data_IF_564588109595
#
_entry.id   IF_564588109595
#
_cell.length_a   1.000
_cell.length_b   1.000
_cell.length_c   1.000
_cell.angle_alpha   90.00
_cell.angle_beta   90.00
_cell.angle_gamma   90.00
#
_symmetry.space_group_name_H-M   'P 1'
#
loop_
_entity.id
_entity.type
_entity.pdbx_description
1 polymer ?
#
# COMPACT_ATOMS: atom_id res chain seq x y z
N UNK A 1 -32.25 56.23 -0.50
CA UNK A 1 -32.18 54.62 -1.18
C UNK A 1 -33.43 54.45 -1.00
N UNK A 2 -33.76 54.05 0.14
CA UNK A 2 -35.05 53.10 0.53
C UNK A 2 -36.07 53.59 -0.18
N UNK A 3 -36.15 54.46 -0.46
CA UNK A 3 -37.69 55.37 -1.82
C UNK A 3 -37.23 54.33 -2.84
N UNK A 4 -36.01 55.06 -3.63
CA UNK A 4 -35.60 53.82 -4.88
C UNK A 4 -35.96 52.73 -5.11
N UNK A 5 -35.19 51.85 -4.11
CA UNK A 5 -35.79 50.41 -3.27
C UNK A 5 -37.02 49.92 -4.00
N UNK A 6 -37.73 50.99 -3.03
CA UNK A 6 -39.61 50.67 -2.76
C UNK A 6 -40.50 51.14 -4.79
N UNK A 7 -39.76 51.89 -5.22
CA UNK A 7 -40.20 52.24 -6.65
C UNK A 7 -39.68 50.83 -7.57
N UNK A 8 -38.29 51.01 -7.18
CA UNK A 8 -38.25 49.14 -8.14
C UNK A 8 -38.91 48.09 -7.94
N UNK A 9 -39.36 47.93 -6.39
CA UNK A 9 -40.04 46.57 -6.57
C UNK A 9 -41.42 46.90 -6.51
N UNK A 10 -41.92 47.95 -6.77
CA UNK A 10 -43.53 48.16 -7.00
C UNK A 10 -43.11 48.22 -8.58
N UNK A 11 -41.96 48.35 -9.43
CA UNK A 11 -42.03 48.67 -10.92
C UNK A 11 -41.68 46.80 -11.21
N UNK A 12 -40.88 45.94 -10.50
CA UNK A 12 -41.02 44.47 -10.71
C UNK A 12 -42.21 43.79 -11.27
N UNK A 13 -41.79 43.43 -12.56
CA UNK A 13 -43.26 42.26 -12.68
C UNK A 13 -43.89 41.19 -11.91
N UNK A 14 -43.23 40.81 -10.40
CA UNK A 14 -43.74 40.07 -9.68
C UNK A 14 -44.51 40.65 -8.52
N UNK A 15 -43.95 41.99 -8.50
CA UNK A 15 -45.28 42.81 -7.49
C UNK A 15 -46.71 42.65 -7.43
N UNK A 16 -47.31 42.53 -8.97
CA UNK A 16 -48.96 42.40 -9.28
C UNK A 16 -49.07 40.53 -9.47
N UNK A 17 -48.23 40.19 -9.27
CA UNK A 17 -48.64 38.17 -9.79
C UNK A 17 -49.69 37.72 -8.16
N UNK A 18 -50.53 37.21 -8.83
CA UNK A 18 -51.45 36.77 -7.81
C UNK A 18 -50.76 35.40 -6.89
N UNK A 19 -49.43 35.13 -7.71
CA UNK A 19 -49.08 33.33 -7.10
C UNK A 19 -47.58 34.17 -6.86
N UNK A 20 -47.24 35.08 -6.04
CA UNK A 20 -46.16 35.55 -5.57
C UNK A 20 -45.14 34.92 -4.31
N UNK A 21 -46.32 34.69 -3.88
CA UNK A 21 -45.71 33.88 -2.21
C UNK A 21 -45.67 32.57 -3.03
N UNK A 22 -46.10 31.93 -3.57
CA UNK A 22 -45.64 30.74 -4.22
C UNK A 22 -44.51 30.41 -4.83
N UNK A 23 -44.49 31.43 -5.95
CA UNK A 23 -43.21 31.55 -6.66
C UNK A 23 -41.67 32.14 -5.59
N UNK A 24 -42.33 32.54 -4.68
CA UNK A 24 -40.81 32.83 -3.84
C UNK A 24 -40.60 31.85 -2.66
N UNK A 25 -41.16 31.01 -2.78
CA UNK A 25 -41.04 29.92 -1.69
C UNK A 25 -40.55 28.72 -3.00
N UNK A 26 -40.73 28.71 -4.08
CA UNK A 26 -40.05 28.10 -5.13
C UNK A 26 -38.21 28.41 -5.32
N UNK A 27 -38.58 29.68 -5.36
CA UNK A 27 -37.35 30.47 -5.84
C UNK A 27 -36.42 30.38 -4.48
N UNK A 28 -36.41 30.68 -3.39
CA UNK A 28 -36.23 30.11 -1.98
C UNK A 28 -35.86 28.45 -1.99
N UNK A 29 -36.46 28.09 -2.22
CA UNK A 29 -35.95 26.03 -2.05
C UNK A 29 -34.83 25.83 -3.42
N UNK A 30 -35.37 26.73 -4.85
CA UNK A 30 -34.43 26.57 -5.93
C UNK A 30 -33.09 26.94 -5.27
N UNK A 31 -32.86 27.91 -4.52
CA UNK A 31 -31.60 28.79 -3.96
C UNK A 31 -31.11 28.18 -3.09
N UNK A 32 -31.76 27.43 -2.24
CA UNK A 32 -31.10 26.20 -1.11
C UNK A 32 -30.08 24.84 -2.12
N UNK A 33 -31.34 24.24 -2.40
CA UNK A 33 -30.72 23.42 -3.29
C UNK A 33 -29.48 23.56 -4.38
N UNK A 34 -29.33 24.64 -4.67
CA UNK A 34 -28.43 24.96 -6.31
C UNK A 34 -27.51 25.19 -5.35
N UNK A 35 -27.37 25.95 -3.85
CA UNK A 35 -26.07 25.94 -3.14
C UNK A 35 -25.76 24.63 -2.86
N UNK A 36 -26.60 23.90 -2.42
CA UNK A 36 -25.90 22.68 -1.58
C UNK A 36 -24.94 22.30 -2.73
N UNK A 37 -25.82 21.90 -4.11
CA UNK A 37 -25.48 20.96 -5.19
C UNK A 37 -24.25 21.54 -5.67
N UNK A 38 -23.97 22.53 -5.81
CA UNK A 38 -22.98 23.56 -5.66
C UNK A 38 -21.67 22.98 -4.71
N UNK A 39 -21.95 23.11 -3.16
CA UNK A 39 -21.37 22.47 -2.57
C UNK A 39 -20.50 21.21 -2.58
N UNK A 40 -21.75 19.87 -2.71
CA UNK A 40 -21.39 18.76 -2.89
C UNK A 40 -20.23 18.36 -4.62
N UNK A 41 -20.97 19.74 -5.53
CA UNK A 41 -19.90 19.48 -6.73
C UNK A 41 -18.39 19.75 -6.28
N UNK A 42 -18.06 20.92 -5.80
CA UNK A 42 -16.91 21.47 -5.27
C UNK A 42 -16.15 20.28 -4.56
N UNK A 43 -17.05 19.72 -3.72
CA UNK A 43 -16.51 18.38 -2.51
C UNK A 43 -15.85 17.27 -3.66
N UNK A 44 -16.63 16.93 -4.88
CA UNK A 44 -16.27 15.71 -6.00
C UNK A 44 -15.09 16.21 -6.42
N UNK A 45 -15.16 17.46 -7.23
CA UNK A 45 -13.65 17.75 -7.85
C UNK A 45 -12.54 18.16 -6.91
N UNK A 46 -12.58 18.33 -5.44
CA UNK A 46 -11.62 18.36 -4.67
C UNK A 46 -11.15 16.96 -4.39
N UNK A 47 -12.02 16.27 -4.51
CA UNK A 47 -11.48 14.57 -3.88
C UNK A 47 -10.82 14.10 -5.45
N UNK A 48 -11.53 14.29 -6.76
CA UNK A 48 -10.89 13.75 -7.89
C UNK A 48 -9.77 14.26 -8.20
N UNK A 49 -9.45 15.48 -8.35
CA UNK A 49 -8.24 16.36 -8.25
C UNK A 49 -6.99 15.56 -7.54
N UNK A 50 -7.31 15.11 -5.87
CA UNK A 50 -6.59 14.57 -5.10
C UNK A 50 -6.44 13.45 -5.62
N UNK A 51 -6.95 12.81 -5.89
CA UNK A 51 -6.66 11.04 -6.55
C UNK A 51 -5.53 11.56 -7.86
N UNK A 52 -6.04 12.50 -9.06
CA UNK A 52 -5.41 12.52 -10.27
C UNK A 52 -4.29 12.36 -9.62
N UNK A 53 -3.89 13.57 -8.73
CA UNK A 53 -2.54 14.48 -8.69
C UNK A 53 -1.58 13.17 -7.67
N UNK A 54 -2.35 12.30 -7.01
CA UNK A 54 -1.80 11.39 -6.05
C UNK A 54 -1.17 9.87 -7.09
N UNK A 55 -2.12 9.67 -8.43
CA UNK A 55 -1.62 9.11 -9.22
C UNK A 55 -0.19 9.25 -10.14
N UNK A 56 -0.63 10.65 -10.48
CA UNK A 56 0.21 10.81 -11.33
C UNK A 56 1.43 10.98 -10.52
N UNK A 57 1.68 11.18 -9.27
CA UNK A 57 2.70 11.16 -8.53
C UNK A 57 3.25 9.57 -8.23
N UNK A 58 2.42 8.62 -8.43
CA UNK A 58 2.90 7.39 -8.30
C UNK A 58 3.69 7.06 -9.56
N UNK A 59 3.47 7.77 -10.76
CA UNK A 59 3.90 7.14 -12.00
C UNK A 59 5.14 8.39 -12.28
N UNK A 60 4.95 9.06 -11.40
CA UNK A 60 6.91 9.80 -12.00
C UNK A 60 7.56 8.99 -11.12
N UNK A 61 7.34 8.20 -9.77
CA UNK A 61 7.94 7.47 -8.55
C UNK A 61 8.49 6.02 -9.85
N UNK A 62 7.23 5.41 -10.15
CA UNK A 62 7.79 4.50 -10.79
C UNK A 62 8.39 4.38 -11.98
N UNK A 63 8.20 5.83 -12.73
CA UNK A 63 9.21 6.29 -14.02
C UNK A 63 10.71 6.07 -13.32
N UNK A 64 10.93 7.31 -12.78
CA UNK A 64 12.42 7.13 -11.72
C UNK A 64 12.76 5.95 -11.51
N UNK A 65 12.26 4.70 -10.61
CA UNK A 65 12.77 3.67 -10.93
C UNK A 65 12.59 2.76 -12.16
N UNK A 66 12.08 3.15 -13.36
CA UNK A 66 12.07 2.51 -14.37
C UNK A 66 11.51 1.01 -14.56
N UNK A 67 9.79 1.68 -14.14
CA UNK A 67 8.77 0.39 -14.22
C UNK A 67 7.72 1.16 -15.10
N UNK A 68 7.82 2.08 -15.37
CA UNK A 68 7.11 3.08 -17.04
C UNK A 68 8.40 3.11 -17.33
N UNK A 69 7.93 4.37 -18.26
CA UNK A 69 8.83 4.27 -19.61
C UNK A 69 9.34 6.03 -19.24
N UNK A 70 9.98 6.49 -19.90
CA UNK A 70 9.99 7.90 -19.78
C UNK A 70 9.62 8.65 -19.73
N UNK A 71 7.81 8.32 -20.08
CA UNK A 71 6.36 8.98 -20.51
C UNK A 71 5.64 8.79 -19.55
N UNK A 72 6.21 7.64 -18.44
CA UNK A 72 4.82 7.24 -17.80
C UNK A 72 3.57 6.55 -18.43
N UNK A 73 3.86 6.28 -19.91
CA UNK A 73 2.73 5.68 -20.53
C UNK A 73 2.62 4.10 -20.81
N UNK A 74 3.94 3.79 -20.90
CA UNK A 74 3.76 2.36 -21.05
C UNK A 74 4.27 1.24 -19.99
N UNK A 75 4.05 0.51 -19.62
CA UNK A 75 4.41 -0.57 -18.64
C UNK A 75 5.89 -1.08 -19.03
N UNK A 76 6.94 -1.10 -18.29
CA UNK A 76 8.35 -2.17 -18.78
C UNK A 76 8.41 -3.62 -18.29
N UNK A 77 9.11 -3.86 -18.79
CA UNK A 77 8.99 -5.67 -18.51
C UNK A 77 9.32 -5.45 -16.30
N UNK A 78 9.71 -4.53 -16.25
CA UNK A 78 10.27 -4.42 -14.71
C UNK A 78 8.81 -4.43 -14.19
N UNK A 79 7.95 -3.25 -15.07
CA UNK A 79 6.62 -3.18 -14.43
C UNK A 79 5.70 -4.30 -14.49
N UNK A 80 5.72 -5.04 -15.26
CA UNK A 80 5.44 -6.65 -15.42
C UNK A 80 5.11 -7.61 -14.47
N UNK A 81 6.19 -6.92 -14.14
CA UNK A 81 6.80 -7.57 -12.70
C UNK A 81 6.38 -7.56 -10.96
N UNK A 82 6.27 -6.45 -11.14
CA UNK A 82 5.98 -5.51 -10.15
C UNK A 82 4.02 -6.04 -9.48
N UNK A 83 3.47 -5.86 -11.25
CA UNK A 83 1.89 -6.21 -11.11
C UNK A 83 1.38 -7.17 -10.95
N UNK A 84 2.59 -8.17 -10.73
CA UNK A 84 2.47 -9.58 -10.09
C UNK A 84 2.07 -9.73 -8.76
N UNK A 85 2.68 -8.83 -7.94
CA UNK A 85 2.64 -8.90 -6.10
C UNK A 85 1.75 -8.00 -5.66
N UNK A 86 1.28 -8.30 -4.90
CA UNK A 86 -0.42 -8.27 -4.26
C UNK A 86 0.09 -7.76 -2.81
N UNK A 87 0.90 -7.12 -2.12
CA UNK A 87 1.29 -7.08 -0.59
C UNK A 87 1.64 -5.10 -0.83
N UNK A 88 1.35 -4.58 0.95
CA UNK A 88 1.69 -3.10 0.94
C UNK A 88 2.65 -2.80 0.66
N UNK A 89 3.68 -3.84 0.56
CA UNK A 89 5.27 -3.86 0.12
C UNK A 89 5.28 -4.05 -0.77
N UNK A 90 4.97 -4.10 -1.88
CA UNK A 90 4.88 -4.48 -3.53
C UNK A 90 5.98 -3.92 -3.82
N UNK A 91 6.96 -2.85 -3.57
CA UNK A 91 7.64 -2.11 -4.33
C UNK A 91 8.73 -2.68 -3.88
N UNK A 92 8.94 -2.77 -2.71
CA UNK A 92 10.17 -3.45 -1.83
C UNK A 92 10.34 -4.79 -2.22
N UNK A 93 9.78 -5.74 -1.88
CA UNK A 93 9.40 -7.38 -2.84
C UNK A 93 10.23 -6.87 -4.46
N UNK A 94 9.58 -5.93 -5.15
CA UNK A 94 10.14 -5.91 -6.53
C UNK A 94 11.53 -5.80 -6.50
N UNK A 95 11.94 -4.41 -5.86
CA UNK A 95 13.47 -4.42 -5.94
C UNK A 95 14.36 -5.28 -5.07
N UNK A 96 14.00 -6.00 -4.32
CA UNK A 96 14.60 -7.29 -3.28
C UNK A 96 15.11 -8.14 -4.46
N UNK A 97 13.91 -8.52 -5.59
CA UNK A 97 14.21 -9.15 -6.41
C UNK A 97 15.01 -8.58 -7.61
N UNK A 98 14.82 -7.68 -8.41
CA UNK A 98 15.66 -6.48 -8.84
C UNK A 98 17.42 -6.99 -8.84
N UNK A 99 17.13 -6.73 -7.20
CA UNK A 99 18.64 -6.70 -6.43
C UNK A 99 19.44 -7.89 -6.02
N UNK A 100 18.50 -9.40 -6.61
CA UNK A 100 18.67 -10.53 -6.18
C UNK A 100 19.51 -10.65 -4.14
N UNK A 101 18.80 -10.15 -3.94
CA UNK A 101 17.88 -10.29 -2.04
C UNK A 101 18.14 -11.20 -1.65
N UNK A 102 17.77 -11.78 -2.03
CA UNK A 102 17.28 -13.47 -2.18
C UNK A 102 17.76 -14.84 -2.81
N UNK A 103 19.00 -14.37 -3.53
CA UNK A 103 19.58 -15.41 -4.56
C UNK A 103 20.39 -16.39 -3.78
N UNK A 104 20.80 -15.99 -3.20
CA UNK A 104 21.59 -17.32 -1.78
C UNK A 104 20.89 -18.11 -0.64
N UNK A 105 19.74 -17.50 -0.84
CA UNK A 105 19.30 -18.09 0.69
C UNK A 105 18.25 -19.33 -0.13
N UNK A 106 18.92 -20.32 0.95
CA UNK A 106 18.05 -21.48 1.03
C UNK A 106 16.04 -21.39 1.20
N UNK A 107 15.28 -22.58 1.04
CA UNK A 107 14.07 -21.87 1.24
C UNK A 107 13.50 -22.02 2.61
N UNK A 108 13.85 -22.47 3.85
CA UNK A 108 13.77 -22.09 4.99
C UNK A 108 14.08 -20.50 5.18
N UNK A 109 15.47 -20.14 5.18
CA UNK A 109 15.98 -18.43 5.04
C UNK A 109 15.03 -17.57 3.90
N UNK A 110 14.66 -18.27 2.68
CA UNK A 110 13.60 -17.58 2.11
C UNK A 110 12.53 -16.93 2.70
N UNK A 111 11.91 -17.73 3.02
CA UNK A 111 10.58 -17.48 3.62
C UNK A 111 10.69 -16.48 4.84
N UNK A 112 11.87 -16.75 5.82
CA UNK A 112 12.44 -16.38 7.23
C UNK A 112 12.31 -14.35 6.54
N UNK A 113 12.84 -14.22 5.35
CA UNK A 113 13.17 -12.80 4.91
C UNK A 113 12.15 -12.56 4.34
N UNK A 114 11.55 -12.78 3.13
CA UNK A 114 9.96 -13.17 2.96
C UNK A 114 9.18 -12.33 4.37
N UNK A 115 9.03 -13.26 5.31
CA UNK A 115 8.10 -13.04 6.56
C UNK A 115 8.34 -11.53 6.68
N UNK A 116 9.62 -10.70 6.66
CA UNK A 116 9.88 -9.35 7.18
C UNK A 116 8.95 -8.49 6.43
N UNK A 117 8.01 -8.97 5.03
CA UNK A 117 7.33 -7.93 4.46
C UNK A 117 5.92 -8.18 4.36
N UNK A 118 5.28 -9.15 4.90
CA UNK A 118 3.94 -9.53 6.19
C UNK A 118 3.74 -9.08 7.25
N UNK A 119 4.82 -9.09 8.01
CA UNK A 119 4.77 -9.02 9.63
C UNK A 119 4.53 -7.86 9.55
N UNK A 120 3.91 -7.09 10.69
CA UNK A 120 3.31 -5.34 11.60
C UNK A 120 4.01 -5.84 12.38
N UNK A 121 4.77 -4.83 13.57
CA UNK A 121 4.99 -5.21 14.53
C UNK A 121 4.21 -4.54 15.66
N UNK A 122 3.73 -5.33 16.49
CA UNK A 122 2.81 -4.19 17.90
C UNK A 122 3.70 -3.49 18.84
N UNK A 123 2.81 -2.00 18.37
CA UNK A 123 3.76 -0.61 19.50
C UNK A 123 4.54 -1.27 20.37
N UNK A 124 4.52 -2.57 20.95
CA UNK A 124 5.46 -2.58 21.98
C UNK A 124 6.85 -3.70 22.05
N UNK A 125 6.70 -4.23 20.36
CA UNK A 125 7.62 -5.07 20.09
C UNK A 125 8.64 -4.28 19.41
N UNK A 126 8.61 -3.33 18.95
CA UNK A 126 9.55 -2.43 18.44
C UNK A 126 10.98 -2.00 19.21
N UNK A 127 11.08 -1.91 20.17
CA UNK A 127 12.54 -1.55 20.93
C UNK A 127 13.66 -3.14 21.18
N UNK A 128 12.94 -4.41 20.76
CA UNK A 128 13.96 -4.94 20.76
C UNK A 128 14.03 -5.69 19.57
N UNK A 129 15.38 -5.71 19.33
CA UNK A 129 16.34 -6.42 17.80
C UNK A 129 15.66 -8.04 17.61
N UNK A 130 15.47 -7.78 16.50
CA UNK A 130 14.56 -9.41 16.22
C UNK A 130 15.69 -10.39 16.48
N UNK A 131 15.41 -11.92 16.84
CA UNK A 131 16.52 -12.71 16.68
C UNK A 131 16.70 -13.35 15.20
N UNK A 132 17.38 -12.93 14.49
CA UNK A 132 18.10 -13.80 13.51
C UNK A 132 18.25 -15.28 13.55
N UNK A 133 17.90 -15.83 12.47
CA UNK A 133 17.95 -17.54 12.47
C UNK A 133 19.31 -17.75 11.61
N UNK A 134 20.17 -17.11 11.14
CA UNK A 134 21.34 -17.19 10.71
C UNK A 134 21.51 -16.11 10.11
N UNK A 135 23.24 -15.63 9.38
CA UNK A 135 24.09 -14.35 9.36
C UNK A 135 23.37 -14.52 7.53
N UNK A 136 22.66 -15.01 6.73
CA UNK A 136 22.39 -15.01 5.90
C UNK A 136 21.00 -13.82 5.67
N UNK A 137 19.94 -14.86 6.32
CA UNK A 137 18.87 -13.88 6.80
C UNK A 137 19.39 -12.16 7.23
N UNK A 138 19.79 -12.03 8.09
CA UNK A 138 20.49 -11.69 8.98
C UNK A 138 20.99 -10.28 7.31
N UNK A 139 21.74 -10.42 7.12
CA UNK A 139 22.21 -10.04 5.44
C UNK A 139 20.84 -9.13 4.48
N UNK A 140 20.21 -10.57 4.44
CA UNK A 140 18.93 -9.86 4.01
C UNK A 140 18.38 -8.88 4.28
N UNK A 141 17.89 -9.26 4.93
CA UNK A 141 16.86 -7.99 6.55
C UNK A 141 17.88 -6.31 5.79
N UNK A 142 18.97 -6.37 6.54
CA UNK A 142 19.76 -5.20 6.24
C UNK A 142 19.59 -4.65 4.82
N UNK A 143 20.02 -6.04 3.32
CA UNK A 143 19.69 -5.59 2.19
C UNK A 143 18.34 -4.60 1.96
N UNK A 144 17.48 -5.19 2.57
CA UNK A 144 16.03 -4.76 2.36
C UNK A 144 15.62 -3.58 2.60
N UNK A 145 16.15 -3.41 4.35
CA UNK A 145 16.46 -1.91 4.35
C UNK A 145 17.26 -0.42 4.40
N UNK A 146 17.64 -1.06 3.37
CA UNK A 146 18.71 -0.62 2.73
C UNK A 146 17.70 0.04 1.28
N UNK A 147 17.00 -1.18 0.69
CA UNK A 147 16.59 -0.69 -0.53
C UNK A 147 14.74 0.15 -0.14
N UNK A 148 14.34 -0.41 1.16
CA UNK A 148 13.18 0.63 1.99
C UNK A 148 13.84 2.04 2.42
N UNK A 149 14.96 2.22 2.72
CA UNK A 149 15.33 3.65 3.03
C UNK A 149 15.31 3.99 1.76
N UNK A 150 15.93 4.00 0.54
CA UNK A 150 15.74 4.60 -0.95
C UNK A 150 13.88 5.05 -1.20
N UNK A 151 13.71 3.74 -1.13
CA UNK A 151 11.99 3.53 -1.36
C UNK A 151 11.24 4.75 -0.71
N UNK A 152 11.85 4.94 0.77
CA UNK A 152 10.79 6.39 1.82
C UNK A 152 11.47 7.44 1.35
N UNK A 153 12.88 7.59 0.79
CA UNK A 153 13.44 8.95 -0.01
C UNK A 153 12.70 9.13 -0.82
N UNK A 154 12.54 8.08 -2.07
CA UNK A 154 11.56 7.82 -2.97
C UNK A 154 10.43 8.65 -2.82
N UNK A 155 9.72 8.25 -2.10
CA UNK A 155 8.06 8.53 -1.75
C UNK A 155 7.61 9.69 -0.73
N UNK A 156 9.17 10.33 -0.31
CA UNK A 156 9.24 11.51 0.76
C UNK A 156 9.28 12.58 -0.65
N UNK A 157 10.34 12.34 -1.85
CA UNK A 157 10.45 13.45 -2.67
C UNK A 157 8.87 13.45 -3.75
N UNK A 158 8.82 12.51 -4.18
CA UNK A 158 7.13 12.53 -4.58
C UNK A 158 5.73 12.77 -3.89
N UNK A 159 6.48 13.26 -2.62
CA UNK A 159 4.84 13.33 -1.58
C UNK A 159 4.13 12.47 -1.77
N UNK A 160 4.51 11.39 -1.68
CA UNK A 160 3.71 10.04 -1.38
C UNK A 160 3.47 9.22 0.07
N UNK A 161 2.45 8.51 0.60
CA UNK A 161 2.27 7.79 1.82
C UNK A 161 3.52 6.94 2.23
N UNK A 162 4.36 7.16 2.99
CA UNK A 162 5.82 5.86 2.78
C UNK A 162 5.22 5.01 3.60
N UNK A 163 6.24 4.00 2.64
CA UNK A 163 5.84 2.44 3.22
C UNK A 163 6.43 2.02 4.34
N UNK A 164 5.71 1.17 5.14
CA UNK A 164 6.66 0.99 6.22
C UNK A 164 7.68 -0.13 6.40
N UNK A 165 8.30 0.23 7.04
CA UNK A 165 9.86 -0.72 7.55
C UNK A 165 9.49 -2.33 7.39
N UNK A 166 9.93 -2.80 6.97
CA UNK A 166 10.56 -4.42 6.84
C UNK A 166 10.73 -4.88 8.28
N UNK A 167 9.84 -5.60 8.77
CA UNK A 167 10.43 -6.39 10.35
C UNK A 167 10.28 -7.61 10.75
N UNK A 168 11.37 -8.09 10.93
CA UNK A 168 12.34 -9.33 11.00
C UNK A 168 11.81 -10.22 12.73
N UNK A 169 10.97 -9.76 12.99
CA UNK A 169 10.36 -10.12 14.28
C UNK A 169 9.88 -11.84 13.69
N UNK A 170 9.34 -12.04 13.05
CA UNK A 170 9.10 -13.24 12.50
C UNK A 170 10.02 -14.27 11.87
N UNK A 171 11.18 -13.28 11.70
CA UNK A 171 12.07 -14.11 10.76
C UNK A 171 12.51 -15.98 11.46
N UNK A 172 12.77 -16.09 12.63
CA UNK A 172 13.44 -16.78 13.25
C UNK A 172 11.90 -17.54 13.64
N UNK A 173 11.01 -17.79 14.01
CA UNK A 173 9.77 -18.30 13.96
C UNK A 173 9.36 -19.54 12.82
N UNK A 174 9.67 -17.89 11.60
CA UNK A 174 8.65 -19.05 10.34
C UNK A 174 10.21 -19.82 9.56
N UNK A 175 11.69 -19.50 9.87
CA UNK A 175 12.55 -20.22 9.00
C UNK A 175 12.47 -21.73 10.88
N UNK A 176 12.15 -21.56 11.80
CA UNK A 176 12.13 -22.70 12.17
C UNK A 176 10.42 -23.59 11.46
N UNK A 177 10.52 -23.38 11.48
CA UNK A 177 8.46 -23.34 10.82
C UNK A 177 8.78 -24.03 9.78
N UNK A 178 9.03 -23.46 9.01
CA UNK A 178 9.80 -24.18 7.40
C UNK A 178 10.94 -25.32 7.75
N UNK A 179 11.54 -25.11 8.48
CA UNK A 179 13.01 -26.18 8.53
C UNK A 179 11.96 -27.84 9.08
N UNK A 180 10.79 -27.70 9.78
CA UNK A 180 9.86 -28.58 10.08
C UNK A 180 9.73 -29.18 11.57
N UNK A 181 9.94 -28.01 12.35
CA UNK A 181 10.04 -27.71 14.10
C UNK A 181 8.04 -27.79 13.99
N UNK A 182 7.66 -28.13 15.16
CA UNK A 182 6.78 -27.92 15.59
C UNK A 182 6.17 -27.21 16.10
N UNK A 183 4.59 -26.44 15.94
CA UNK A 183 4.10 -25.07 16.47
C UNK A 183 4.30 -24.62 17.89
N UNK A 184 4.40 -26.07 18.52
CA UNK A 184 4.45 -25.92 20.10
C UNK A 184 6.13 -25.11 20.29
N UNK A 185 7.23 -26.18 19.57
CA UNK A 185 8.12 -25.59 19.93
C UNK A 185 9.05 -24.47 19.45
N UNK A 186 8.18 -23.52 18.24
CA UNK A 186 8.52 -22.71 17.37
C UNK A 186 7.48 -21.53 18.25
N UNK A 187 6.72 -21.53 19.29
CA UNK A 187 5.79 -20.38 19.66
C UNK A 187 6.19 -20.68 20.71
N UNK A 188 6.87 -21.10 21.97
CA UNK A 188 7.66 -21.53 22.39
C UNK A 188 7.98 -20.18 23.38
N UNK A 189 7.89 -19.51 24.22
CA UNK A 189 8.61 -18.43 24.66
C UNK A 189 8.42 -17.35 23.78
N UNK A 190 7.47 -17.07 22.39
CA UNK A 190 6.97 -16.02 21.80
C UNK A 190 5.95 -15.26 22.62
N UNK A 191 5.71 -13.94 22.58
CA UNK A 191 4.35 -13.23 22.85
C UNK A 191 3.12 -13.66 21.39
N UNK A 192 3.98 -13.72 20.59
CA UNK A 192 2.73 -14.38 19.07
C UNK A 192 1.39 -15.19 19.42
N UNK A 193 0.55 -15.01 19.43
CA UNK A 193 -0.71 -15.99 19.76
C UNK A 193 -0.40 -16.87 18.50
N UNK A 194 -0.80 -18.45 18.25
CA UNK A 194 -0.48 -19.30 17.56
C UNK A 194 -1.57 -19.32 16.18
N UNK A 195 -3.02 -18.57 16.11
CA UNK A 195 -3.46 -17.85 15.70
C UNK A 195 -3.43 -16.80 14.82
N UNK A 196 -3.00 -15.69 15.48
CA UNK A 196 -1.73 -15.01 14.50
C UNK A 196 -0.52 -15.34 13.90
N UNK A 197 0.41 -16.17 14.11
CA UNK A 197 1.30 -17.13 13.69
C UNK A 197 1.11 -17.58 12.48
N UNK A 198 -0.59 -18.56 12.59
CA UNK A 198 -0.57 -19.45 11.26
C UNK A 198 -1.35 -18.60 10.10
N UNK A 199 -2.33 -17.25 10.61
CA UNK A 199 -2.72 -16.23 9.71
C UNK A 199 -1.75 -15.57 8.67
N UNK A 200 -0.31 -15.34 9.33
CA UNK A 200 0.89 -14.40 8.93
C UNK A 200 0.93 -15.22 7.86
N UNK A 201 1.66 -16.94 8.48
CA UNK A 201 2.06 -17.95 7.53
C UNK A 201 1.10 -17.99 6.06
N UNK A 202 -0.42 -17.68 6.70
CA UNK A 202 -1.15 -18.23 5.13
C UNK A 202 -0.62 -16.90 4.11
N UNK A 203 -0.41 -15.56 4.62
CA UNK A 203 -0.27 -14.31 3.97
C UNK A 203 1.21 -14.20 3.24
N UNK A 204 2.50 -15.01 4.34
CA UNK A 204 3.55 -15.02 3.34
C UNK A 204 3.40 -16.65 2.58
N UNK A 205 2.63 -17.49 2.20
CA UNK A 205 2.33 -18.34 1.30
C UNK A 205 2.16 -17.86 -0.21
N UNK A 206 1.19 -17.03 0.27
CA UNK A 206 0.50 -15.98 -0.95
C UNK A 206 1.49 -15.65 -1.13
N UNK A 207 2.39 -14.55 -0.36
CA UNK A 207 3.95 -13.71 -1.09
C UNK A 207 4.97 -14.50 -1.71
N UNK A 208 5.24 -15.39 -1.02
CA UNK A 208 6.30 -16.68 -2.05
C UNK A 208 5.59 -17.45 -3.21
N UNK A 209 4.44 -17.29 -2.96
CA UNK A 209 3.45 -17.69 -4.73
C UNK A 209 4.40 -16.75 -5.60
N UNK A 210 3.57 -15.56 -5.15
CA UNK A 210 3.69 -14.24 -6.07
C UNK A 210 5.20 -14.40 -6.27
N UNK A 211 5.93 -14.02 -5.43
CA UNK A 211 7.54 -13.94 -5.78
C UNK A 211 8.03 -15.15 -6.91
N UNK A 212 7.44 -16.56 -6.45
CA UNK A 212 7.79 -17.18 -7.70
C UNK A 212 7.71 -16.99 -8.68
N UNK A 213 6.29 -16.27 -8.98
CA UNK A 213 5.63 -16.16 -10.48
C UNK A 213 6.65 -14.82 -11.40
N UNK A 214 6.90 -13.82 -10.45
CA UNK A 214 7.87 -12.53 -10.40
C UNK A 214 8.85 -12.92 -10.57
N UNK A 215 9.73 -13.65 -10.26
CA UNK A 215 11.29 -13.92 -10.87
C UNK A 215 10.89 -14.88 -11.94
N UNK A 216 12.48 -14.25 -12.44
CA UNK A 216 12.90 -14.44 -13.72
C UNK A 216 13.90 -15.62 -13.74
N UNK A 217 15.27 -15.39 -12.30
CA UNK A 217 15.87 -16.59 -11.86
C UNK A 217 14.81 -18.25 -12.08
N UNK A 218 15.48 -19.20 -12.72
CA UNK A 218 14.94 -20.65 -12.30
C UNK A 218 15.48 -20.78 -10.83
N UNK A 219 16.51 -21.04 -10.51
CA UNK A 219 16.62 -20.84 -8.84
C UNK A 219 15.95 -20.69 -8.08
N UNK A 220 15.99 -19.28 -8.32
CA UNK A 220 15.11 -18.40 -6.91
C UNK A 220 13.32 -18.66 -7.48
N UNK A 221 13.08 -19.12 -8.36
CA UNK A 221 11.41 -19.47 -8.44
C UNK A 221 11.58 -20.73 -8.00
N UNK A 222 12.59 -22.24 -7.89
CA UNK A 222 12.22 -23.43 -7.38
C UNK A 222 12.53 -23.36 -5.69
N UNK A 223 13.45 -22.41 -5.44
CA UNK A 223 13.88 -21.64 -4.15
C UNK A 223 12.19 -21.48 -3.55
N UNK A 224 11.93 -20.51 -3.50
CA UNK A 224 10.45 -20.11 -3.61
C UNK A 224 9.21 -20.91 -3.54
N UNK A 225 9.29 -21.77 -4.50
CA UNK A 225 8.42 -22.80 -4.27
C UNK A 225 8.36 -23.70 -3.74
N UNK A 226 9.62 -24.37 -2.96
CA UNK A 226 9.88 -24.98 -1.90
C UNK A 226 10.15 -24.87 -0.53
N UNK A 227 10.38 -23.11 0.02
CA UNK A 227 9.71 -22.49 0.49
C UNK A 227 8.33 -22.21 0.70
N UNK A 228 7.73 -22.43 0.49
CA UNK A 228 6.48 -22.77 0.11
C UNK A 228 5.55 -23.79 0.92
N UNK A 229 6.44 -24.97 0.37
CA UNK A 229 5.93 -26.71 1.11
C UNK A 229 6.43 -26.09 1.82
N UNK A 230 7.60 -25.82 2.41
CA UNK A 230 8.04 -26.14 3.62
C UNK A 230 7.10 -25.10 5.00
N UNK A 231 6.42 -24.42 4.44
CA UNK A 231 5.37 -23.55 5.31
C UNK A 231 3.74 -24.18 5.24
N UNK A 232 3.67 -24.69 6.16
CA UNK A 232 2.53 -25.75 5.98
C UNK A 232 1.72 -24.86 6.67
N UNK A 233 0.13 -25.14 5.87
CA UNK A 233 -1.12 -24.45 6.09
C UNK A 233 -1.82 -24.90 6.79
#
# INVERSE_FOLDING_TARGET
HARMLREQLRAHPCHQCPDREAHARWAERWWRLKRETVGLQRKVEGRTNTVARTFDRICDALEALGYLDENGTVVTERGERLRRLYTEKDLLAAECLRHDVWKRLDAPSLAAAVSALVHEPRHQEAEVSPRMPNDDVAAALTAMERLWSQIEDLETEHDLPTTSMPDGGMAWMVHRWASGDRLDAVLRGQEMAAGDFVRRCKQLVDLLDQVAKASTDAVARRTARSAIDGVPR
#
